data_IF_159231303089
#
_entry.id   IF_159231303089
#
_cell.length_a   1.000
_cell.length_b   1.000
_cell.length_c   1.000
_cell.angle_alpha   90.00
_cell.angle_beta   90.00
_cell.angle_gamma   90.00
#
_symmetry.space_group_name_H-M   'P 1'
#
loop_
_entity.id
_entity.type
_entity.pdbx_description
1 polymer ?
#
# COMPACT_ATOMS: atom_id res chain seq x y z
N UNK A 1 -3.80 -3.78 -13.31
CA UNK A 1 -3.07 -3.87 -12.04
C UNK A 1 -2.08 -5.31 -12.75
N UNK A 2 -0.92 -5.48 -12.97
CA UNK A 2 0.27 -5.84 -13.71
C UNK A 2 0.31 -7.36 -12.37
N UNK A 3 -0.90 -8.38 -11.67
CA UNK A 3 -0.96 -9.21 -11.33
C UNK A 3 -0.81 -10.53 -11.66
N UNK A 4 -0.31 -11.39 -12.42
CA UNK A 4 -0.54 -12.52 -13.12
C UNK A 4 -1.57 -13.46 -12.23
N UNK A 5 -1.98 -13.62 -13.38
CA UNK A 5 -3.60 -14.79 -13.20
C UNK A 5 -2.83 -15.80 -12.33
N UNK A 6 -1.70 -16.51 -12.86
CA UNK A 6 -1.27 -17.61 -12.18
C UNK A 6 -0.84 -17.46 -11.07
N UNK A 7 -1.08 -16.92 -10.46
CA UNK A 7 -0.81 -16.29 -9.22
C UNK A 7 -1.59 -16.96 -8.00
N UNK A 8 -2.61 -17.23 -8.52
CA UNK A 8 -3.94 -18.01 -7.70
C UNK A 8 -3.37 -19.48 -7.49
N UNK A 9 -2.04 -20.12 -8.32
CA UNK A 9 -2.20 -21.79 -8.94
C UNK A 9 -0.62 -21.75 -7.83
N UNK A 10 -0.47 -20.57 -6.54
CA UNK A 10 1.04 -20.79 -6.11
C UNK A 10 1.16 -21.09 -4.58
N UNK A 11 1.34 -21.71 -4.59
CA UNK A 11 1.68 -21.88 -2.65
C UNK A 11 1.68 -20.98 -2.31
N UNK A 12 1.93 -20.30 -1.84
CA UNK A 12 2.31 -18.63 -1.43
C UNK A 12 0.76 -18.31 -1.07
N UNK A 13 0.49 -18.17 -2.49
CA UNK A 13 -1.39 -17.68 -2.26
C UNK A 13 -2.16 -18.89 -1.90
N UNK A 14 -2.19 -20.01 -2.05
CA UNK A 14 -2.66 -21.33 -1.04
C UNK A 14 -2.79 -20.89 0.11
N UNK A 15 -1.28 -20.75 1.26
CA UNK A 15 -1.12 -20.54 2.21
C UNK A 15 -1.61 -19.31 2.94
N UNK A 16 -1.52 -18.19 1.69
CA UNK A 16 -2.34 -17.06 2.59
C UNK A 16 -3.68 -17.01 2.60
N UNK A 17 -4.32 -17.49 1.26
CA UNK A 17 -5.53 -18.15 1.31
C UNK A 17 -6.74 -18.44 2.53
N UNK A 18 -5.89 -19.71 2.88
CA UNK A 18 -5.95 -20.51 4.11
C UNK A 18 -6.58 -19.76 5.29
N UNK A 19 -5.45 -18.90 5.51
CA UNK A 19 -5.03 -17.76 6.63
C UNK A 19 -5.77 -16.76 6.86
N UNK A 20 -6.56 -16.45 5.82
CA UNK A 20 -7.71 -15.87 5.18
C UNK A 20 -9.38 -15.99 5.63
N UNK A 21 -8.96 -17.52 5.26
CA UNK A 21 -10.27 -18.29 5.61
C UNK A 21 -10.27 -18.84 7.42
N UNK A 22 -9.65 -19.00 7.91
CA UNK A 22 -8.97 -19.35 9.30
C UNK A 22 -7.99 -18.43 9.70
N UNK A 23 -8.09 -16.73 10.31
CA UNK A 23 -6.87 -16.11 11.04
C UNK A 23 -6.39 -16.29 12.11
N UNK A 24 -6.85 -17.66 12.73
CA UNK A 24 -6.76 -17.53 14.41
C UNK A 24 -5.19 -18.68 14.40
N UNK A 25 -4.55 -19.02 12.86
CA UNK A 25 -3.38 -19.83 12.59
C UNK A 25 -2.31 -18.89 12.47
N UNK A 26 -2.36 -17.89 12.70
CA UNK A 26 -1.30 -16.83 12.67
C UNK A 26 0.50 -17.83 12.55
N UNK A 27 0.64 -18.67 13.79
CA UNK A 27 1.93 -19.10 14.12
C UNK A 27 2.06 -20.27 13.17
N UNK A 28 1.21 -21.03 12.86
CA UNK A 28 1.11 -22.00 11.75
C UNK A 28 1.24 -21.21 10.59
N UNK A 29 1.05 -20.13 10.09
CA UNK A 29 0.95 -19.77 8.62
C UNK A 29 2.19 -19.25 8.69
N UNK A 30 3.16 -18.69 9.47
CA UNK A 30 4.21 -17.87 9.74
C UNK A 30 5.33 -19.51 9.52
N UNK A 31 5.00 -20.44 10.22
CA UNK A 31 6.18 -21.68 10.06
C UNK A 31 6.31 -21.79 8.52
N UNK A 32 4.81 -22.31 8.34
CA UNK A 32 4.48 -22.54 6.22
C UNK A 32 5.44 -21.60 5.20
N UNK A 33 5.18 -20.23 5.76
CA UNK A 33 5.81 -19.65 4.89
C UNK A 33 7.43 -19.58 5.06
N UNK A 34 7.73 -19.84 6.38
CA UNK A 34 9.32 -20.34 6.81
C UNK A 34 10.27 -21.35 6.09
N UNK A 35 8.78 -22.58 6.04
CA UNK A 35 9.34 -23.82 5.57
C UNK A 35 9.45 -23.29 4.38
N UNK A 36 8.52 -22.87 3.06
CA UNK A 36 8.71 -22.72 1.59
C UNK A 36 9.65 -21.23 1.55
N UNK A 37 10.04 -20.98 2.23
CA UNK A 37 11.34 -20.15 1.94
C UNK A 37 12.56 -20.75 2.19
N UNK A 38 12.81 -21.24 3.20
CA UNK A 38 13.68 -22.45 3.52
C UNK A 38 13.94 -23.25 2.46
N UNK A 39 13.11 -24.13 2.02
CA UNK A 39 12.88 -24.78 0.46
C UNK A 39 13.24 -24.30 -0.64
N UNK A 40 12.90 -22.95 -0.57
CA UNK A 40 13.53 -21.90 -2.22
C UNK A 40 14.60 -21.70 -1.55
N UNK A 41 15.40 -21.35 -1.02
CA UNK A 41 16.96 -21.04 -0.24
C UNK A 41 17.78 -22.44 -1.03
N UNK A 42 17.25 -23.81 -0.50
CA UNK A 42 17.96 -24.77 -0.84
C UNK A 42 18.09 -25.52 -2.84
N UNK A 43 17.09 -24.11 -2.73
CA UNK A 43 17.05 -24.50 -4.77
C UNK A 43 17.82 -23.58 -5.37
N UNK A 44 17.87 -22.53 -4.65
CA UNK A 44 18.07 -21.07 -5.18
C UNK A 44 17.11 -20.11 -5.97
N UNK A 45 16.01 -20.53 -5.46
CA UNK A 45 15.18 -19.79 -5.68
C UNK A 45 14.49 -18.66 -5.15
N UNK A 46 14.82 -18.41 -4.05
CA UNK A 46 15.14 -17.55 -2.66
C UNK A 46 14.29 -16.16 -3.14
N UNK A 47 14.57 -15.78 -4.28
CA UNK A 47 14.41 -14.27 -4.78
C UNK A 47 12.62 -14.52 -5.45
N UNK A 48 12.64 -15.54 -6.05
CA UNK A 48 11.34 -15.79 -7.07
C UNK A 48 10.08 -15.95 -6.11
N UNK A 49 10.77 -16.97 -5.42
CA UNK A 49 9.79 -17.46 -3.97
C UNK A 49 8.99 -16.09 -3.32
N UNK A 50 9.97 -15.01 -3.14
CA UNK A 50 9.58 -13.74 -2.31
C UNK A 50 8.45 -13.10 -3.18
N UNK A 51 8.63 -12.83 -4.75
CA UNK A 51 8.66 -11.73 -5.91
C UNK A 51 6.49 -12.73 -5.72
N UNK A 52 6.37 -13.96 -5.61
CA UNK A 52 5.64 -14.61 -5.74
C UNK A 52 4.58 -14.21 -4.13
N UNK A 53 5.10 -14.79 -3.38
CA UNK A 53 4.87 -14.27 -1.65
C UNK A 53 4.01 -13.06 -1.69
N UNK A 54 4.64 -11.63 -2.20
CA UNK A 54 4.61 -10.48 -2.31
C UNK A 54 3.23 -10.34 -3.30
N UNK A 55 3.41 -10.54 -4.33
CA UNK A 55 2.01 -10.29 -5.44
C UNK A 55 1.19 -11.32 -4.63
N UNK A 56 1.20 -12.14 -4.12
CA UNK A 56 0.06 -13.08 -3.70
C UNK A 56 -0.52 -12.11 -2.46
N UNK A 57 -0.24 -11.04 -1.51
CA UNK A 57 -0.82 -10.48 -0.70
C UNK A 57 -0.90 -9.30 -1.75
N UNK A 58 -0.59 -8.99 -2.60
CA UNK A 58 -1.02 -7.52 -3.29
C UNK A 58 -1.85 -7.93 -3.84
N UNK A 59 -2.40 -9.24 -4.54
CA UNK A 59 -3.46 -9.94 -5.32
C UNK A 59 -4.81 -10.29 -4.39
N UNK A 60 -4.60 -11.07 -3.03
CA UNK A 60 -5.48 -10.91 -2.42
C UNK A 60 -5.72 -9.72 -1.88
N UNK A 61 -5.04 -8.26 -1.55
CA UNK A 61 -5.48 -7.44 -1.22
C UNK A 61 -6.28 -6.45 -2.11
N UNK A 62 -5.87 -6.63 -3.74
CA UNK A 62 -7.16 -5.99 -4.25
C UNK A 62 -7.97 -7.04 -4.62
N UNK A 63 -8.60 -7.78 -4.23
CA UNK A 63 -9.65 -9.00 -4.14
C UNK A 63 -10.89 -8.83 -3.21
N UNK A 64 -10.00 -8.33 -1.83
CA UNK A 64 -11.21 -8.19 -0.59
C UNK A 64 -11.38 -6.46 -0.72
N UNK A 65 -12.82 -6.00 -0.30
CA UNK A 65 -13.38 -4.32 -0.25
C UNK A 65 -11.96 -3.96 0.47
N UNK A 66 -11.68 -2.70 0.39
CA UNK A 66 -11.07 -1.88 1.30
C UNK A 66 -11.74 -1.75 2.63
N UNK A 67 -13.04 -2.49 2.76
CA UNK A 67 -13.80 -2.16 4.29
C UNK A 67 -13.57 -3.86 4.77
N UNK A 68 -13.23 -4.57 4.25
CA UNK A 68 -13.24 -5.97 4.67
C UNK A 68 -12.57 -6.45 5.82
N UNK A 69 -12.95 -7.03 6.66
CA UNK A 69 -11.41 -7.29 7.92
C UNK A 69 -10.40 -7.82 7.20
N UNK A 70 -10.39 -9.08 6.51
CA UNK A 70 -9.15 -9.62 6.09
C UNK A 70 -8.31 -8.94 5.35
N UNK A 71 -8.77 -7.28 5.02
CA UNK A 71 -7.65 -6.50 4.93
C UNK A 71 -6.76 -6.22 6.22
N UNK A 72 -7.39 -6.39 6.99
CA UNK A 72 -6.39 -5.61 8.38
C UNK A 72 -5.46 -7.32 8.76
N UNK A 73 -6.62 -8.64 8.28
CA UNK A 73 -5.58 -9.41 8.40
C UNK A 73 -4.57 -9.79 7.64
N UNK A 74 -4.31 -9.31 6.50
CA UNK A 74 -3.03 -9.25 6.11
C UNK A 74 -2.47 -8.57 6.42
N UNK A 75 -2.58 -7.14 6.59
CA UNK A 75 -1.66 -6.32 7.78
C UNK A 75 -1.12 -7.13 8.54
N UNK A 76 -1.91 -7.57 9.31
CA UNK A 76 -1.41 -8.38 10.87
C UNK A 76 -0.40 -9.58 10.52
N UNK A 77 -0.81 -10.53 9.51
CA UNK A 77 0.21 -11.43 9.35
C UNK A 77 1.44 -10.99 9.02
N UNK A 78 1.77 -9.48 8.00
CA UNK A 78 3.11 -9.18 7.32
C UNK A 78 3.75 -8.54 9.00
N UNK A 79 2.78 -8.36 9.73
CA UNK A 79 3.46 -7.44 10.88
C UNK A 79 4.21 -8.31 12.00
N UNK A 80 3.29 -9.86 12.01
CA UNK A 80 3.29 -10.87 12.50
C UNK A 80 5.04 -11.35 12.21
N UNK A 81 4.94 -11.38 10.72
CA UNK A 81 6.26 -12.02 10.16
C UNK A 81 7.21 -11.05 10.26
N UNK A 82 7.50 -9.83 10.49
CA UNK A 82 8.38 -9.02 10.79
C UNK A 82 8.81 -9.55 12.22
N UNK A 83 7.62 -9.27 13.02
CA UNK A 83 8.02 -9.24 14.50
C UNK A 83 8.69 -10.63 14.78
N UNK A 84 7.74 -11.69 14.45
CA UNK A 84 7.23 -12.92 15.07
C UNK A 84 8.24 -14.12 14.41
N UNK A 85 8.28 -14.24 12.68
CA UNK A 85 8.61 -14.70 12.04
C UNK A 85 10.28 -15.67 12.59
N UNK A 86 10.78 -17.16 12.45
CA UNK A 86 12.47 -17.39 12.75
C UNK A 86 13.13 -16.73 12.01
N UNK A 87 14.23 -16.23 11.87
CA UNK A 87 15.37 -15.53 10.48
C UNK A 87 15.55 -16.82 10.01
N UNK A 88 15.31 -16.00 9.02
CA UNK A 88 15.71 -16.95 7.40
C UNK A 88 17.36 -17.84 7.66
N UNK A 89 17.60 -19.12 7.82
CA UNK A 89 19.44 -19.24 8.05
C UNK A 89 19.77 -20.26 6.52
N UNK A 90 20.67 -20.14 6.10
CA UNK A 90 21.54 -21.16 5.41
C UNK A 90 22.25 -22.20 6.12
N UNK A 91 22.62 -23.37 5.50
CA UNK A 91 22.89 -24.31 5.33
C UNK A 91 24.58 -24.23 6.25
N UNK A 92 25.21 -23.02 6.78
CA UNK A 92 25.83 -22.68 7.98
C UNK A 92 25.87 -22.43 8.92
N UNK A 93 23.89 -22.06 8.96
CA UNK A 93 23.43 -21.44 10.25
C UNK A 93 23.58 -19.76 10.32
N UNK A 94 23.65 -19.15 9.16
CA UNK A 94 23.81 -17.26 9.24
C UNK A 94 23.01 -17.08 8.64
N UNK A 95 22.44 -16.25 8.78
CA UNK A 95 21.42 -15.47 8.63
C UNK A 95 20.90 -14.91 7.18
N UNK A 96 20.12 -14.99 6.34
CA UNK A 96 20.27 -14.79 4.97
C UNK A 96 19.43 -13.15 4.76
N UNK A 97 20.41 -12.50 3.83
CA UNK A 97 19.84 -11.33 3.31
C UNK A 97 19.70 -11.53 1.84
N UNK A 98 18.81 -10.67 1.47
CA UNK A 98 18.49 -10.23 -0.20
C UNK A 98 17.97 -8.78 -0.06
N UNK A 99 18.85 -8.35 -1.20
CA UNK A 99 18.79 -6.69 -1.39
C UNK A 99 19.51 -6.53 -0.28
N UNK A 100 20.32 -6.74 0.54
CA UNK A 100 21.04 -6.25 2.04
C UNK A 100 20.39 -6.24 2.95
N UNK A 101 18.67 -6.96 3.31
CA UNK A 101 18.04 -6.95 4.22
C UNK A 101 17.80 -7.92 4.83
N UNK A 102 17.48 -8.59 5.89
CA UNK A 102 16.70 -9.41 6.55
C UNK A 102 15.88 -9.99 5.93
N UNK A 103 15.14 -11.48 5.33
CA UNK A 103 14.13 -11.72 4.82
C UNK A 103 13.18 -11.15 5.39
N UNK A 104 12.57 -11.67 7.04
CA UNK A 104 11.50 -11.02 7.13
C UNK A 104 11.62 -9.16 7.65
N UNK A 105 12.32 -9.26 8.64
CA UNK A 105 12.36 -7.76 8.95
C UNK A 105 11.97 -6.63 7.90
N UNK A 106 13.11 -6.78 6.42
CA UNK A 106 13.25 -5.64 5.62
C UNK A 106 12.49 -5.92 4.82
N UNK A 107 11.28 -7.00 4.53
CA UNK A 107 10.77 -7.59 3.15
C UNK A 107 11.44 -7.02 1.87
N UNK A 108 12.63 -7.73 1.32
CA UNK A 108 13.15 -7.34 0.64
C UNK A 108 12.19 -7.82 -0.72
N UNK A 109 12.13 -6.80 -1.73
CA UNK A 109 11.71 -6.32 -2.97
C UNK A 109 10.20 -6.42 -3.04
N UNK A 110 9.49 -6.31 -1.69
CA UNK A 110 8.16 -6.06 -1.68
C UNK A 110 7.88 -4.76 -2.26
N UNK A 111 8.82 -3.60 -1.81
CA UNK A 111 8.74 -2.44 -2.44
C UNK A 111 8.64 -2.06 -3.64
N UNK A 112 9.18 -2.96 -4.75
CA UNK A 112 9.43 -3.62 -5.77
C UNK A 112 8.23 -3.65 -6.54
N UNK A 113 7.45 -4.87 -5.94
CA UNK A 113 6.16 -5.86 -6.59
C UNK A 113 5.18 -4.60 -6.12
N UNK A 114 5.00 -3.98 -4.95
CA UNK A 114 4.22 -2.80 -4.45
C UNK A 114 4.33 -1.85 -5.53
N UNK A 115 5.10 -1.25 -6.05
CA UNK A 115 5.45 -0.16 -7.05
C UNK A 115 5.02 -0.76 -7.96
N UNK A 116 4.89 -2.04 -8.39
CA UNK A 116 4.29 -2.28 -10.12
C UNK A 116 2.73 -2.40 -10.12
N UNK A 117 2.36 -2.14 -8.81
CA UNK A 117 0.67 -2.13 -8.53
C UNK A 117 0.44 -0.78 -9.29
N UNK A 118 1.54 0.18 -9.03
CA UNK A 118 1.34 1.59 -8.80
C UNK A 118 0.97 2.10 -10.88
N UNK A 119 1.42 1.12 -11.57
CA UNK A 119 1.58 0.96 -13.15
C UNK A 119 -0.33 1.32 -13.55
N UNK A 120 -1.18 2.54 -12.60
CA UNK A 120 -2.54 2.43 -13.25
C UNK A 120 -2.42 2.92 -14.25
N UNK A 121 -3.55 2.27 -15.25
CA UNK A 121 -3.78 3.24 -16.72
C UNK A 121 -4.23 4.30 -17.14
N UNK A 122 -4.05 5.34 -16.08
CA UNK A 122 -4.67 6.85 -16.37
C UNK A 122 -4.79 7.75 -17.49
N UNK A 123 -4.63 7.07 -18.65
CA UNK A 123 -4.16 7.44 -19.99
C UNK A 123 -5.57 6.91 -20.77
N UNK A 124 -6.46 6.01 -20.11
CA UNK A 124 -7.84 5.45 -20.54
C UNK A 124 -8.63 5.07 -19.64
N UNK A 125 -9.84 5.44 -20.11
CA UNK A 125 -11.11 4.95 -19.36
C UNK A 125 -10.88 3.34 -18.52
N UNK A 126 -11.04 2.98 -17.26
CA UNK A 126 -10.86 1.67 -16.55
C UNK A 126 -12.46 1.10 -16.51
N UNK A 127 -12.69 -0.36 -16.36
CA UNK A 127 -13.96 -1.02 -15.55
C UNK A 127 -13.88 -0.46 -14.36
N UNK A 128 -15.05 -0.95 -13.73
CA UNK A 128 -15.49 -1.16 -12.25
C UNK A 128 -14.54 -2.00 -11.70
N UNK A 129 -14.16 -3.45 -11.87
CA UNK A 129 -13.44 -4.11 -11.52
C UNK A 129 -11.92 -3.60 -11.17
N UNK A 130 -11.12 -3.12 -12.29
CA UNK A 130 -9.83 -2.42 -12.05
C UNK A 130 -10.36 -1.25 -11.47
N UNK A 131 -10.81 -0.53 -11.13
CA UNK A 131 -11.29 1.07 -10.20
C UNK A 131 -11.18 0.40 -8.62
N UNK A 132 -12.18 -0.64 -8.60
CA UNK A 132 -12.18 -1.38 -6.76
C UNK A 132 -10.42 -1.82 -6.36
N UNK A 133 -10.57 -2.81 -7.51
CA UNK A 133 -9.02 -3.50 -6.87
C UNK A 133 -7.98 -2.31 -6.87
N UNK A 134 -7.94 -1.16 -7.34
CA UNK A 134 -7.02 -0.46 -7.73
C UNK A 134 -6.56 0.21 -6.11
N UNK A 135 -8.54 0.84 -6.23
CA UNK A 135 -8.79 0.98 -4.46
C UNK A 135 -8.19 0.34 -3.26
N UNK A 136 -8.69 -0.84 -3.20
CA UNK A 136 -8.25 -2.21 -2.77
C UNK A 136 -7.08 -2.35 -2.03
N UNK A 137 -5.97 -2.41 -3.29
CA UNK A 137 -4.38 -2.11 -2.95
C UNK A 137 -4.22 -0.79 -2.31
N UNK A 138 -4.29 0.43 -2.58
CA UNK A 138 -4.25 1.56 -1.93
C UNK A 138 -4.92 1.46 -0.49
N UNK A 139 -5.49 0.71 0.03
CA UNK A 139 -6.23 0.52 0.71
C UNK A 139 -5.55 -0.27 1.92
N UNK A 140 -4.98 -1.41 1.19
CA UNK A 140 -3.77 -2.16 2.18
C UNK A 140 -2.59 -1.48 2.28
N UNK A 141 -2.18 -0.77 1.40
CA UNK A 141 -0.55 -0.20 1.60
C UNK A 141 -0.38 1.11 2.61
N UNK A 142 -1.59 1.50 2.44
CA UNK A 142 -2.04 2.75 3.72
C UNK A 142 -2.04 2.36 4.95
N UNK A 143 -2.62 1.18 5.03
CA UNK A 143 -2.76 0.05 6.69
C UNK A 143 -1.47 0.09 7.13
N UNK A 144 -0.38 -0.64 6.02
CA UNK A 144 1.02 -1.02 5.90
C UNK A 144 1.27 0.26 6.62
N UNK A 145 1.37 1.49 6.11
CA UNK A 145 2.16 2.80 6.34
C UNK A 145 1.52 3.24 7.63
N UNK A 146 -0.07 3.10 8.59
CA UNK A 146 -0.28 3.55 9.18
C UNK A 146 0.22 2.64 10.78
N UNK A 147 0.57 1.89 10.78
CA UNK A 147 1.34 0.73 11.71
C UNK A 147 3.12 1.30 11.59
N UNK A 148 2.80 1.17 10.29
CA UNK A 148 4.87 1.90 10.23
C UNK A 148 5.28 3.14 11.04
N UNK A 149 4.00 4.13 10.54
CA UNK A 149 4.32 5.91 11.13
C UNK A 149 3.44 5.91 12.21
N UNK A 150 4.10 6.72 13.35
CA UNK A 150 3.30 6.96 14.57
C UNK A 150 2.47 8.46 14.32
N UNK A 151 1.36 8.88 15.06
CA UNK A 151 0.61 9.98 14.73
C UNK A 151 1.66 11.06 15.40
N UNK A 152 2.94 10.86 15.29
CA UNK A 152 3.27 12.34 15.36
C UNK A 152 4.57 12.41 14.41
N UNK A 153 4.47 11.55 12.71
CA UNK A 153 4.97 11.59 11.62
C UNK A 153 6.74 10.84 11.94
N UNK A 154 6.72 9.98 13.34
CA UNK A 154 7.96 9.25 13.43
C UNK A 154 7.81 8.19 13.22
N UNK A 155 9.36 7.58 12.66
CA UNK A 155 9.27 5.46 12.01
C UNK A 155 8.77 4.99 13.73
N UNK A 156 7.81 4.03 13.77
CA UNK A 156 7.73 3.16 15.16
C UNK A 156 9.26 2.18 14.29
N UNK A 157 9.63 1.98 15.41
CA UNK A 157 10.79 0.67 15.88
C UNK A 157 10.81 -0.49 14.95
N UNK A 158 11.32 -1.02 14.37
CA UNK A 158 11.06 -2.26 13.82
C UNK A 158 10.07 -2.17 12.41
N UNK A 159 9.30 -1.92 12.24
CA UNK A 159 7.92 -1.58 11.48
C UNK A 159 8.79 -0.86 9.93
N UNK A 160 9.90 -0.23 9.80
CA UNK A 160 10.56 0.62 8.59
C UNK A 160 9.80 0.26 7.46
N UNK A 161 10.14 -1.36 7.39
CA UNK A 161 9.97 -2.09 5.96
C UNK A 161 8.53 -1.51 5.71
N UNK A 162 7.43 -1.80 6.37
CA UNK A 162 5.99 -1.15 5.67
C UNK A 162 5.78 0.07 5.86
N UNK A 163 6.75 1.79 5.47
CA UNK A 163 6.38 2.60 5.09
C UNK A 163 6.23 2.86 3.84
N UNK A 164 5.20 3.47 3.21
CA UNK A 164 5.01 3.39 2.08
C UNK A 164 4.57 4.95 1.88
N UNK A 165 4.44 5.60 2.54
CA UNK A 165 4.09 7.33 2.62
C UNK A 165 4.20 7.50 1.53
N UNK A 166 5.52 7.66 0.48
CA UNK A 166 5.55 7.89 -0.66
C UNK A 166 4.45 7.64 -1.88
N UNK A 167 4.26 6.70 -1.32
CA UNK A 167 3.01 5.99 -2.51
C UNK A 167 1.74 6.54 -2.15
N UNK A 168 1.58 7.33 -0.72
CA UNK A 168 0.26 7.71 -0.91
C UNK A 168 0.54 9.58 -1.35
N UNK A 169 1.87 10.11 -1.07
CA UNK A 169 1.82 11.27 -1.82
C UNK A 169 1.61 11.11 -3.00
N UNK A 170 1.71 10.20 -3.70
CA UNK A 170 1.70 9.68 -5.77
C UNK A 170 0.44 9.77 -6.05
N UNK A 171 -0.75 8.89 -5.00
CA UNK A 171 -2.01 8.58 -4.61
C UNK A 171 -2.56 10.36 -4.93
N UNK A 172 -2.38 10.53 -3.66
CA UNK A 172 -2.82 11.71 -3.68
C UNK A 172 -2.73 12.99 -4.90
N UNK A 173 -1.25 13.18 -5.08
CA UNK A 173 -0.89 14.27 -6.19
C UNK A 173 -2.12 13.92 -7.44
N UNK A 174 -2.00 12.34 -7.99
CA UNK A 174 -2.84 12.24 -9.21
C UNK A 174 -4.21 12.12 -9.20
N UNK A 175 -4.84 12.57 -7.97
CA UNK A 175 -6.07 12.88 -7.59
C UNK A 175 -6.29 14.16 -7.15
N UNK A 176 -5.42 14.62 -6.60
CA UNK A 176 -6.03 16.51 -6.01
C UNK A 176 -5.34 17.25 -6.67
N UNK A 177 -4.08 17.12 -7.26
CA UNK A 177 -2.96 17.77 -7.91
C UNK A 177 -2.39 18.05 -9.38
N UNK A 178 -3.24 17.01 -10.19
CA UNK A 178 -3.18 16.46 -10.99
C UNK A 178 -4.18 17.75 -12.24
N UNK A 179 -4.39 18.19 -13.48
CA UNK A 179 -5.54 18.14 -14.17
C UNK A 179 -6.75 17.96 -14.18
N UNK A 180 -7.74 17.85 -13.91
CA UNK A 180 -8.75 16.70 -14.44
C UNK A 180 -9.31 16.87 -16.07
N UNK A 181 -9.25 17.86 -16.69
CA UNK A 181 -9.36 17.78 -18.44
C UNK A 181 -8.72 17.03 -19.10
N UNK A 182 -7.33 16.45 -18.49
CA UNK A 182 -7.12 14.45 -19.27
C UNK A 182 -7.63 14.23 -18.81
N UNK A 183 -8.33 13.45 -17.71
CA UNK A 183 -8.92 12.37 -17.27
C UNK A 183 -10.05 11.48 -17.94
N UNK A 184 -9.75 10.16 -18.41
CA UNK A 184 -10.10 9.68 -19.69
C UNK A 184 -11.36 9.01 -19.69
N UNK A 185 -12.33 9.30 -18.24
CA UNK A 185 -13.42 8.75 -18.45
C UNK A 185 -13.94 8.73 -16.40
N UNK A 186 -14.84 8.60 -16.53
CA UNK A 186 -15.61 8.19 -14.99
C UNK A 186 -14.87 7.35 -13.94
N UNK A 187 -15.04 6.16 -14.22
CA UNK A 187 -14.44 5.22 -13.20
C UNK A 187 -12.95 5.55 -13.00
N UNK A 188 -12.11 6.39 -13.92
CA UNK A 188 -10.82 6.26 -13.72
C UNK A 188 -10.60 7.81 -12.62
N UNK A 189 -11.83 8.69 -13.02
CA UNK A 189 -11.64 10.03 -12.11
C UNK A 189 -12.12 9.06 -10.13
N UNK A 190 -13.14 8.30 -10.28
CA UNK A 190 -13.58 7.47 -9.26
C UNK A 190 -12.28 6.53 -8.11
N UNK A 191 -11.31 5.59 -9.47
CA UNK A 191 -10.36 5.32 -8.77
C UNK A 191 -9.53 6.26 -8.59
N UNK A 192 -8.82 6.87 -9.01
CA UNK A 192 -7.89 7.88 -8.63
C UNK A 192 -8.69 8.56 -7.69
N UNK A 193 -9.47 9.58 -6.93
CA UNK A 193 -10.70 9.93 -5.56
C UNK A 193 -10.76 8.94 -4.78
N UNK A 194 -11.18 7.85 -5.20
CA UNK A 194 -11.36 6.67 -4.13
C UNK A 194 -10.08 5.77 -3.43
N UNK A 195 -8.63 6.19 -4.43
CA UNK A 195 -7.28 5.81 -4.03
C UNK A 195 -6.75 6.22 -3.26
N UNK A 196 -6.87 8.03 -3.21
CA UNK A 196 -6.65 9.55 -2.34
C UNK A 196 -7.54 9.14 -1.03
N UNK A 197 -8.75 8.63 -1.65
CA UNK A 197 -9.77 8.68 0.10
C UNK A 197 -9.46 7.64 0.84
N UNK A 198 -9.02 6.65 0.61
CA UNK A 198 -8.56 5.18 1.25
C UNK A 198 -7.43 5.62 2.32
N UNK A 199 -5.94 6.64 1.44
CA UNK A 199 -5.48 6.64 2.38
C UNK A 199 -5.56 7.61 3.21
N UNK A 200 -5.86 8.32 2.56
CA UNK A 200 -6.91 9.52 4.14
C UNK A 200 -7.35 9.13 5.46
N UNK A 201 -8.39 8.09 5.11
CA UNK A 201 -8.94 7.21 5.82
C UNK A 201 -8.29 6.09 6.82
N UNK A 202 -6.90 5.27 6.34
CA UNK A 202 -6.51 5.06 6.98
C UNK A 202 -5.55 5.03 7.55
N UNK A 203 -4.83 6.21 6.44
CA UNK A 203 -3.70 6.61 7.57
C UNK A 203 -3.23 7.96 7.77
N UNK A 204 -4.35 8.79 7.90
CA UNK A 204 -4.72 10.15 7.74
C UNK A 204 -4.01 10.59 9.01
N UNK A 205 -4.72 9.92 10.34
CA UNK A 205 -3.44 10.90 11.58
C UNK A 205 -2.26 10.42 11.35
N UNK A 206 -1.38 9.46 10.90
CA UNK A 206 -0.10 9.25 10.34
C UNK A 206 0.46 10.42 9.88
N UNK A 207 -0.42 10.53 8.32
CA UNK A 207 0.04 11.43 7.25
C UNK A 207 -0.30 12.68 7.64
N UNK A 208 -0.90 13.10 8.58
CA UNK A 208 -1.09 14.40 9.50
C UNK A 208 0.46 15.09 10.31
N UNK A 209 0.84 13.48 10.86
CA UNK A 209 1.81 13.49 11.38
C UNK A 209 3.10 13.73 10.82
N UNK A 210 2.88 12.79 9.80
CA UNK A 210 4.22 13.45 8.84
C UNK A 210 4.23 14.91 8.10
N UNK A 211 2.96 15.75 7.92
CA UNK A 211 3.01 17.03 7.34
C UNK A 211 3.10 17.75 8.38
N UNK A 212 2.87 17.84 9.27
CA UNK A 212 3.59 18.78 11.23
C UNK A 212 4.70 18.58 11.18
N UNK A 213 5.29 17.64 10.80
CA UNK A 213 6.76 17.12 10.97
C UNK A 213 7.44 17.89 9.67
N UNK A 214 6.76 18.01 8.54
CA UNK A 214 7.67 18.33 7.02
C UNK A 214 8.39 17.54 7.01
N UNK A 215 7.71 16.16 7.08
CA UNK A 215 8.39 15.06 6.49
C UNK A 215 8.51 14.92 4.85
N UNK A 216 10.22 15.11 4.58
CA UNK A 216 10.81 15.96 2.99
C UNK A 216 11.50 14.12 2.25
N UNK A 217 11.63 14.04 1.16
CA UNK A 217 11.71 13.11 0.56
C UNK A 217 12.81 13.61 -0.71
N UNK A 218 14.22 12.90 -1.01
CA UNK A 218 15.19 13.59 -2.07
C UNK A 218 14.93 13.02 -3.19
N UNK A 219 15.16 14.55 -4.11
CA UNK A 219 14.77 14.53 -5.36
C UNK A 219 13.74 15.12 -5.76
N UNK A 220 13.00 14.32 -6.74
CA UNK A 220 11.97 15.05 -7.41
C UNK A 220 10.90 13.76 -7.07
N UNK A 221 10.74 12.96 -6.33
CA UNK A 221 10.11 11.82 -6.22
C UNK A 221 8.71 12.36 -5.47
N UNK A 222 8.39 13.33 -4.87
CA UNK A 222 7.55 13.98 -3.80
C UNK A 222 6.96 15.47 -4.45
N UNK A 223 7.86 15.77 -6.04
CA UNK A 223 7.02 16.58 -6.27
C UNK A 223 5.82 17.00 -6.18
N UNK A 224 5.16 18.29 -6.69
CA UNK A 224 3.76 18.45 -6.91
C UNK A 224 3.34 18.17 -8.16
N UNK A 225 1.93 17.82 -8.15
CA UNK A 225 1.16 17.77 -9.63
C UNK A 225 0.91 18.96 -10.15
N UNK A 226 0.64 19.39 -11.53
CA UNK A 226 0.46 20.13 -12.90
C UNK A 226 -0.31 21.29 -11.86
N UNK A 227 -1.16 21.60 -11.30
CA UNK A 227 -1.92 22.00 -11.25
C UNK A 227 -0.97 23.42 -10.33
N UNK A 228 -0.31 22.70 -9.22
CA UNK A 228 0.59 23.26 -8.29
C UNK A 228 1.92 23.26 -8.48
N UNK A 229 2.38 23.30 -10.13
CA UNK A 229 3.08 23.09 -10.48
C UNK A 229 4.98 24.36 -9.87
N UNK A 230 4.11 25.39 -9.61
CA UNK A 230 5.21 26.19 -9.00
C UNK A 230 5.10 26.21 -7.39
N UNK A 231 4.49 25.07 -6.68
CA UNK A 231 4.87 25.35 -5.30
C UNK A 231 6.43 24.32 -5.40
N UNK A 232 7.28 24.60 -3.97
CA UNK A 232 7.78 23.69 -3.80
C UNK A 232 8.24 22.94 -3.08
N UNK A 233 7.33 21.60 -2.86
CA UNK A 233 6.82 20.82 -2.10
C UNK A 233 7.58 19.35 -2.37
N UNK A 234 8.34 19.08 -1.18
CA UNK A 234 9.24 17.81 -1.38
C UNK A 234 8.80 17.00 -0.60
N UNK A 235 7.32 16.52 -0.06
CA UNK A 235 6.89 15.57 0.78
C UNK A 235 5.64 15.72 1.49
N UNK A 236 5.65 15.59 2.80
CA UNK A 236 4.36 16.12 3.86
C UNK A 236 4.59 17.87 4.30
N UNK A 237 3.61 18.42 3.86
CA UNK A 237 3.65 19.70 4.36
C UNK A 237 2.40 20.51 5.27
N UNK A 238 2.05 21.12 5.66
CA UNK A 238 1.44 21.79 6.43
C UNK A 238 0.33 22.52 5.30
N UNK A 239 0.73 23.33 4.24
CA UNK A 239 0.03 23.98 3.22
C UNK A 239 -0.10 22.84 2.11
N UNK A 240 0.39 21.62 1.42
CA UNK A 240 -0.03 20.78 0.92
C UNK A 240 -1.02 20.31 1.65
N UNK A 241 -1.07 19.45 2.93
CA UNK A 241 -2.56 18.65 4.02
C UNK A 241 -3.85 19.86 3.73
N UNK A 242 -3.13 21.03 3.43
CA UNK A 242 -4.51 21.91 3.62
C UNK A 242 -5.11 21.94 1.93
N UNK A 243 -4.27 22.08 1.00
CA UNK A 243 -4.73 22.01 0.06
C UNK A 243 -5.33 20.89 -0.43
N UNK A 244 -4.67 19.87 -0.30
CA UNK A 244 -5.50 18.45 0.22
C UNK A 244 -6.94 18.56 0.57
N UNK A 245 -7.30 18.69 1.30
CA UNK A 245 -8.48 19.10 1.98
C UNK A 245 -9.34 19.66 1.21
N UNK A 246 -8.95 20.80 0.62
CA UNK A 246 -9.93 21.60 -0.01
C UNK A 246 -10.32 21.04 -1.66
N UNK A 247 -9.13 20.39 -2.22
CA UNK A 247 -8.97 19.79 -3.34
C UNK A 247 -9.96 18.22 -3.41
N UNK A 248 -10.16 17.36 -2.47
CA UNK A 248 -10.86 16.27 -2.06
C UNK A 248 -12.67 16.69 -1.20
N UNK A 249 -12.38 17.73 -1.38
CA UNK A 249 -13.75 18.54 -0.93
C UNK A 249 -14.30 18.86 -1.83
N UNK A 250 -13.49 19.51 -3.15
CA UNK A 250 -13.92 19.49 -4.30
C UNK A 250 -14.13 18.66 -5.25
N UNK A 251 -13.29 17.49 -4.99
CA UNK A 251 -13.30 16.14 -6.02
C UNK A 251 -14.84 15.35 -5.86
N UNK A 252 -15.14 15.67 -4.57
CA UNK A 252 -16.49 14.75 -3.80
C UNK A 252 -17.56 15.13 -5.13
N UNK A 253 -18.07 15.88 -5.38
CA UNK A 253 -18.66 16.08 -6.87
C UNK A 253 -18.56 15.35 -8.06
N UNK A 254 -17.56 15.16 -8.07
CA UNK A 254 -16.93 14.34 -9.71
C UNK A 254 -17.13 13.06 -9.49
N UNK A 255 -17.35 12.67 -8.12
CA UNK A 255 -17.53 10.96 -7.94
C UNK A 255 -18.81 10.93 -8.64
N UNK A 256 -18.99 9.41 -9.19
CA UNK A 256 -20.20 8.94 -9.38
C UNK A 256 -20.73 8.14 -8.51
N UNK A 257 -19.66 7.09 -8.51
CA UNK A 257 -20.19 5.81 -7.07
C UNK A 257 -20.40 6.47 -5.57
N UNK A 258 -21.41 6.35 -5.17
CA UNK A 258 -21.97 6.33 -3.81
C UNK A 258 -21.00 5.88 -3.13
N UNK A 259 -20.78 4.84 -3.03
CA UNK A 259 -19.66 4.25 -2.02
C UNK A 259 -18.47 4.97 -1.96
N UNK A 260 -18.06 5.76 -2.90
CA UNK A 260 -16.99 6.27 -3.20
C UNK A 260 -16.89 7.55 -2.52
N UNK A 261 -18.24 8.37 -2.55
CA UNK A 261 -18.62 9.87 -2.32
C UNK A 261 -18.81 9.65 -0.36
N UNK A 262 -19.46 8.71 -0.06
CA UNK A 262 -18.97 7.95 1.34
C UNK A 262 -17.67 7.96 2.02
N UNK A 263 -16.92 7.21 0.94
CA UNK A 263 -15.21 7.26 1.28
C UNK A 263 -14.72 8.34 1.39
N UNK A 264 -14.93 9.28 0.63
CA UNK A 264 -14.65 11.03 0.62
C UNK A 264 -15.02 11.76 1.73
N UNK A 265 -16.47 11.41 2.39
CA UNK A 265 -16.89 12.45 3.36
C UNK A 265 -16.07 11.96 4.81
N UNK A 266 -15.98 10.24 4.92
CA UNK A 266 -14.81 9.92 5.74
C UNK A 266 -13.58 10.58 5.87
N UNK A 267 -13.04 10.27 4.45
CA UNK A 267 -11.33 11.14 4.63
C UNK A 267 -11.00 12.38 4.86
N UNK A 268 -12.90 13.24 4.55
CA UNK A 268 -12.66 14.83 5.21
C UNK A 268 -12.80 15.12 6.65
N UNK A 269 -13.42 13.62 7.01
CA UNK A 269 -13.98 13.72 8.25
C UNK A 269 -12.16 13.77 9.03
N UNK A 270 -11.87 12.82 8.27
CA UNK A 270 -10.15 12.52 9.16
C UNK A 270 -9.26 13.60 8.95
N UNK A 271 -9.40 14.48 7.91
CA UNK A 271 -8.13 15.64 7.44
C UNK A 271 -8.82 16.72 9.02
N UNK A 272 -10.22 17.29 8.71
CA UNK A 272 -10.44 18.26 10.09
C UNK A 272 -10.13 17.81 11.53
N UNK A 273 -9.32 16.74 11.74
CA UNK A 273 -8.69 16.52 13.52
C UNK A 273 -7.59 16.87 13.03
#
# INVERSE_FOLDING_TARGET
>A
MDISPEITKREEYEILTSYLANSDSTDATLESLTTCATSSLSKNELETHLRRLWNSFLHLSSQQSHSSKQQSELVKLLQALITGAPPLKDTKGAEVEVDGSKVWQGLPLFGQQARECWNFPYHEEVDTKIRDAWINVNAFVARLTAVAINQHGGERQGYSALDYSLYGIWSLRSALEEERENSPGKNTIDASVGAAAVWLVYAGSTLKGLSDSNKTYSGKVAKPGSKFKDQEWRGYTKDRWQTWAKELDKAKSLVQDDGIQDLVQQALEVMKQ
#
